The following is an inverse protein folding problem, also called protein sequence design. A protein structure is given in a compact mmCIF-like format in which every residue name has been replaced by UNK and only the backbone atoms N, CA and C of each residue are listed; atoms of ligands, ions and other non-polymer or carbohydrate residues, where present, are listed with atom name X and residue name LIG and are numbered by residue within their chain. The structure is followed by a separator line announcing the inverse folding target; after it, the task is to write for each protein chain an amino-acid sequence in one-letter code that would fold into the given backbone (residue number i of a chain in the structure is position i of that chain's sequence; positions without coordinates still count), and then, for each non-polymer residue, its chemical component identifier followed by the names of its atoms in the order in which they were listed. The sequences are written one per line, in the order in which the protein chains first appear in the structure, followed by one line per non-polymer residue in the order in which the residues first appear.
data_IF_153941480381
#
_entry.id   IF_153941480381
#
_cell.length_a   1.000
_cell.length_b   1.000
_cell.length_c   1.000
_cell.angle_alpha   90.00
_cell.angle_beta   90.00
_cell.angle_gamma   90.00
#
_symmetry.space_group_name_H-M   'P 1'
#
loop_
_entity.id
_entity.type
_entity.pdbx_description
1 polymer ?
#
# COMPACT_ATOMS: atom_id res chain seq x y z
N UNK A 1 47.10 13.06 -38.25
CA UNK A 1 46.04 12.31 -38.75
C UNK A 1 45.62 11.81 -37.35
N UNK A 2 45.82 11.99 -35.85
CA UNK A 2 45.56 10.86 -34.47
C UNK A 2 44.62 11.84 -33.79
N UNK A 3 44.69 13.20 -33.91
CA UNK A 3 43.50 14.25 -33.33
C UNK A 3 42.15 14.46 -33.30
N UNK A 4 41.90 13.89 -34.82
CA UNK A 4 40.57 13.51 -35.42
C UNK A 4 40.01 12.37 -34.35
N UNK A 5 40.64 11.67 -34.78
CA UNK A 5 40.04 9.95 -33.89
C UNK A 5 39.93 10.47 -32.54
N UNK A 6 40.66 11.16 -31.98
CA UNK A 6 40.58 11.08 -30.01
C UNK A 6 39.35 12.27 -29.81
N UNK A 7 38.89 13.30 -30.94
CA UNK A 7 38.13 14.37 -30.62
C UNK A 7 36.53 13.56 -30.89
N UNK A 8 36.31 12.43 -31.88
CA UNK A 8 35.63 11.71 -32.44
C UNK A 8 34.68 11.27 -31.15
N UNK A 9 35.94 10.51 -30.75
CA UNK A 9 35.56 9.42 -29.54
C UNK A 9 34.77 10.48 -28.00
N UNK A 10 35.93 11.40 -27.64
CA UNK A 10 35.13 12.12 -26.80
C UNK A 10 33.52 12.73 -27.38
N UNK A 11 33.55 12.66 -28.28
CA UNK A 11 31.83 13.56 -29.00
C UNK A 11 30.90 12.28 -28.24
N UNK A 12 31.58 11.17 -29.15
CA UNK A 12 30.24 9.88 -29.07
C UNK A 12 30.47 9.86 -27.32
N UNK A 13 31.77 9.63 -26.17
CA UNK A 13 31.18 9.61 -25.07
C UNK A 13 30.15 10.54 -24.03
N UNK A 14 30.46 11.78 -24.44
CA UNK A 14 29.52 12.88 -24.09
C UNK A 14 28.17 12.78 -24.41
N UNK A 15 27.46 12.30 -25.58
CA UNK A 15 25.81 12.19 -25.81
C UNK A 15 25.57 10.86 -25.33
N UNK A 16 26.83 9.76 -25.09
CA UNK A 16 26.28 8.41 -24.59
C UNK A 16 26.25 8.82 -22.87
N UNK A 17 27.29 9.11 -22.49
CA UNK A 17 27.46 9.15 -21.10
C UNK A 17 26.28 9.62 -20.23
N UNK A 18 24.95 10.71 -20.91
CA UNK A 18 23.64 10.80 -20.08
C UNK A 18 22.81 9.30 -20.42
N UNK A 19 22.91 8.83 -21.45
CA UNK A 19 21.89 7.46 -21.87
C UNK A 19 22.53 6.46 -20.66
N UNK A 20 23.53 6.44 -19.86
CA UNK A 20 24.12 5.15 -19.01
C UNK A 20 23.66 6.05 -17.86
N UNK A 21 23.89 7.10 -17.58
CA UNK A 21 23.55 7.62 -16.38
C UNK A 21 22.46 7.42 -15.51
N UNK A 22 20.99 7.29 -16.81
CA UNK A 22 19.80 7.41 -16.32
C UNK A 22 19.33 5.75 -15.89
N UNK A 23 20.09 5.47 -14.69
CA UNK A 23 19.65 3.84 -14.24
C UNK A 23 18.30 4.23 -12.80
N UNK A 24 18.50 5.63 -13.10
CA UNK A 24 17.72 6.56 -11.97
C UNK A 24 15.85 6.04 -12.30
N UNK A 25 15.12 6.09 -12.96
CA UNK A 25 14.06 5.22 -13.44
C UNK A 25 13.72 4.34 -11.79
N UNK A 26 13.82 4.50 -11.00
CA UNK A 26 13.16 3.69 -9.58
C UNK A 26 11.73 3.80 -10.11
N UNK A 27 11.82 2.22 -10.47
CA UNK A 27 10.34 1.84 -10.80
C UNK A 27 9.17 1.74 -9.47
N UNK A 28 8.60 2.71 -9.65
CA UNK A 28 7.84 3.23 -8.59
C UNK A 28 6.39 2.21 -8.15
N UNK A 29 7.05 2.09 -6.85
CA UNK A 29 5.95 1.42 -6.41
C UNK A 29 4.11 1.26 -6.77
N UNK A 30 3.62 0.66 -7.61
CA UNK A 30 2.34 0.47 -7.78
C UNK A 30 1.43 0.64 -6.38
N UNK A 31 0.51 1.59 -6.60
CA UNK A 31 -0.02 2.43 -5.34
C UNK A 31 -1.65 1.87 -6.08
N UNK A 32 -2.27 1.64 -4.94
CA UNK A 32 -4.24 1.83 -4.94
C UNK A 32 -4.74 0.50 -5.15
N UNK A 33 -5.95 0.65 -5.03
CA UNK A 33 -6.70 -0.95 -5.29
C UNK A 33 -6.58 -1.62 -6.63
N UNK A 34 -6.50 -2.93 -6.34
CA UNK A 34 -5.91 -3.82 -7.93
C UNK A 34 -4.71 -3.62 -8.35
N UNK A 35 -4.24 -2.85 -8.08
CA UNK A 35 -2.70 -2.71 -8.43
C UNK A 35 -1.80 -3.76 -8.48
N UNK A 36 -0.76 -3.73 -7.98
CA UNK A 36 0.21 -4.55 -7.31
C UNK A 36 -0.01 -5.46 -5.90
N UNK A 37 -0.54 -6.44 -5.96
CA UNK A 37 -0.58 -7.24 -4.21
C UNK A 37 0.80 -6.94 -3.56
N UNK A 38 1.01 -6.89 -2.61
CA UNK A 38 1.74 -6.95 -1.55
C UNK A 38 2.07 -7.84 -0.65
N UNK A 39 0.76 -8.53 0.10
CA UNK A 39 0.33 -9.48 0.58
C UNK A 39 -1.01 -9.84 1.04
N UNK A 40 -1.19 -10.95 1.61
CA UNK A 40 -2.37 -11.52 1.71
C UNK A 40 -2.97 -11.87 2.73
N UNK A 41 -3.83 -10.85 3.41
CA UNK A 41 -4.29 -11.49 5.04
C UNK A 41 -5.21 -12.49 4.85
N UNK A 42 -5.27 -13.51 5.37
CA UNK A 42 -6.19 -14.42 5.95
C UNK A 42 -6.68 -14.35 7.13
N UNK A 43 -7.91 -14.35 7.60
CA UNK A 43 -8.23 -14.20 9.20
C UNK A 43 -7.79 -13.60 9.79
N UNK A 44 -7.41 -12.20 9.47
CA UNK A 44 -6.37 -12.00 10.26
C UNK A 44 -7.35 -10.96 11.03
N UNK A 45 -7.27 -11.33 12.66
CA UNK A 45 -7.95 -10.16 13.43
C UNK A 45 -7.63 -8.47 13.82
N UNK A 46 -8.37 -7.99 13.44
CA UNK A 46 -8.25 -6.49 13.02
C UNK A 46 -9.29 -5.26 14.03
N UNK A 47 -9.48 -4.81 14.60
CA UNK A 47 -10.39 -3.91 14.77
C UNK A 47 -11.04 -2.65 13.97
N UNK A 48 -12.09 -3.47 13.09
CA UNK A 48 -12.47 -2.52 12.46
C UNK A 48 -13.16 -1.50 12.24
N UNK A 49 -13.21 0.01 11.65
CA UNK A 49 -13.95 1.11 11.61
C UNK A 49 -14.43 1.75 10.61
N UNK A 50 -15.43 2.47 10.79
CA UNK A 50 -16.71 2.32 9.45
C UNK A 50 -17.29 4.06 10.15
N UNK A 51 -18.13 4.30 9.14
CA UNK A 51 -19.12 5.05 9.64
C UNK A 51 -20.52 4.35 9.10
N UNK A 52 -21.84 5.39 9.85
CA UNK A 52 -22.59 5.31 9.82
C UNK A 52 -23.93 4.92 8.27
N UNK A 53 -22.84 5.20 7.13
CA UNK A 53 -23.28 5.22 6.01
C UNK A 53 -22.21 4.12 4.87
N UNK A 54 -21.55 3.43 5.50
CA UNK A 54 -21.01 2.80 5.35
C UNK A 54 -19.52 3.16 3.56
N UNK A 55 -19.85 4.05 3.71
CA UNK A 55 -19.01 5.50 3.04
C UNK A 55 -16.90 5.10 2.68
N UNK A 56 -16.57 4.83 4.49
CA UNK A 56 -15.36 4.69 4.72
C UNK A 56 -15.80 3.73 6.04
N UNK A 57 -14.53 2.48 5.86
CA UNK A 57 -14.06 1.84 6.36
C UNK A 57 -12.69 1.55 6.09
N UNK A 58 -11.84 1.40 7.26
CA UNK A 58 -10.58 0.87 7.78
C UNK A 58 -10.53 0.08 8.61
N UNK A 59 -9.24 -0.67 8.79
CA UNK A 59 -8.76 -1.71 9.91
C UNK A 59 -7.21 -1.32 10.51
N UNK A 60 -7.11 -1.35 11.48
CA UNK A 60 -5.69 -1.71 12.35
C UNK A 60 -6.11 -3.24 12.98
N UNK A 61 -4.92 -4.40 12.74
CA UNK A 61 -4.43 -5.33 12.96
C UNK A 61 -4.33 -5.44 14.51
N UNK A 62 -4.92 -6.45 15.47
CA UNK A 62 -4.52 -6.85 16.89
C UNK A 62 -3.20 -6.31 17.26
N UNK A 63 -1.96 -6.85 16.53
CA UNK A 63 -0.85 -7.16 16.67
C UNK A 63 0.42 -6.09 15.86
N UNK A 64 -0.67 -4.93 15.09
CA UNK A 64 -0.11 -4.12 14.34
C UNK A 64 -0.41 -3.08 14.63
N UNK A 65 -1.11 -2.03 15.35
CA UNK A 65 -1.19 -0.76 15.63
C UNK A 65 -0.73 0.31 15.11
N UNK A 66 0.19 0.35 14.19
CA UNK A 66 0.90 1.41 13.59
C UNK A 66 0.62 1.40 12.25
N UNK A 67 -0.16 -0.05 11.79
CA UNK A 67 -0.43 -0.42 10.31
C UNK A 67 -1.74 0.28 10.01
N UNK A 68 -2.51 0.87 9.16
CA UNK A 68 -4.03 1.36 8.80
C UNK A 68 -3.97 0.80 7.64
N UNK A 69 -5.03 0.17 7.27
CA UNK A 69 -5.25 -0.73 6.08
C UNK A 69 -7.17 0.05 5.68
N UNK A 70 -6.94 1.15 4.60
CA UNK A 70 -7.98 1.47 4.41
C UNK A 70 -8.85 0.68 2.90
N UNK A 71 -10.13 0.46 3.22
CA UNK A 71 -10.85 -0.60 2.55
C UNK A 71 -11.24 -0.30 0.82
N UNK A 72 -11.28 -1.03 0.26
CA UNK A 72 -11.02 -0.65 -1.19
C UNK A 72 -12.69 -0.93 -2.02
N UNK A 73 -13.17 -1.50 -1.13
CA UNK A 73 -14.86 -2.13 -0.97
C UNK A 73 -15.66 -2.12 0.07
N UNK A 74 -15.65 -0.55 0.96
CA UNK A 74 -15.92 -0.34 2.09
C UNK A 74 -17.59 -0.74 1.97
N UNK A 75 -18.57 -0.51 1.16
CA UNK A 75 -19.97 -0.63 0.75
C UNK A 75 -19.73 -1.82 0.73
N UNK A 76 -19.63 -2.74 0.15
CA UNK A 76 -19.60 -4.02 -0.14
C UNK A 76 -19.55 -4.75 1.49
N UNK A 77 -18.54 -4.31 1.61
CA UNK A 77 -17.79 -5.00 3.03
C UNK A 77 -19.21 -4.34 3.96
N UNK A 78 -19.25 -2.67 4.29
CA UNK A 78 -20.29 -2.65 5.22
C UNK A 78 -21.61 -3.68 5.30
N UNK A 79 -22.33 -4.04 4.47
CA UNK A 79 -23.32 -4.80 4.50
C UNK A 79 -23.37 -6.20 5.51
N UNK A 80 -21.93 -6.70 5.21
CA UNK A 80 -21.88 -7.87 6.42
C UNK A 80 -21.18 -7.21 7.92
N UNK A 81 -21.07 -6.17 7.96
CA UNK A 81 -20.69 -5.70 9.10
C UNK A 81 -21.29 -4.56 9.96
N UNK A 82 -22.62 -4.15 9.57
CA UNK A 82 -23.86 -3.06 9.61
C UNK A 82 -24.12 -3.44 10.77
N UNK A 83 -24.30 -4.38 11.33
CA UNK A 83 -25.01 -5.16 13.19
C UNK A 83 -23.65 -5.53 13.96
N UNK A 84 -22.53 -5.01 13.79
CA UNK A 84 -21.75 -4.92 14.79
C UNK A 84 -21.67 -3.22 15.12
N UNK A 85 -20.17 -3.05 16.14
CA UNK A 85 -20.09 -1.84 16.32
C UNK A 85 -18.77 -1.24 15.81
N UNK A 86 -18.76 0.08 14.93
CA UNK A 86 -17.32 0.16 15.07
C UNK A 86 -16.41 0.20 16.16
N UNK A 87 -15.16 -0.59 15.61
CA UNK A 87 -14.07 -0.35 16.11
C UNK A 87 -14.41 -1.95 17.24
N UNK A 88 -15.30 -2.94 16.79
CA UNK A 88 -15.17 -4.19 17.18
C UNK A 88 -13.72 -5.16 16.66
N UNK A 89 -13.59 -5.92 17.17
CA UNK A 89 -12.79 -6.76 16.65
C UNK A 89 -13.13 -7.76 15.86
N UNK A 90 -12.96 -8.04 14.71
CA UNK A 90 -12.99 -8.75 13.47
C UNK A 90 -12.09 -9.69 12.76
N UNK A 91 -12.33 -10.50 11.93
CA UNK A 91 -11.46 -11.35 11.07
C UNK A 91 -11.48 -10.93 9.82
N UNK A 92 -10.57 -9.75 9.35
CA UNK A 92 -10.76 -9.82 8.00
C UNK A 92 -9.35 -10.36 6.97
N UNK A 93 -9.87 -10.67 5.77
CA UNK A 93 -9.13 -11.38 4.99
C UNK A 93 -9.37 -11.05 3.57
N UNK A 94 -8.07 -10.74 2.91
CA UNK A 94 -8.09 -9.78 1.80
C UNK A 94 -7.15 -9.93 0.97
N UNK A 95 -6.49 -8.66 0.19
CA UNK A 95 -5.48 -8.31 -0.83
C UNK A 95 -4.94 -7.15 -0.22
N UNK A 96 -3.64 -6.79 0.40
CA UNK A 96 -2.83 -5.54 0.77
C UNK A 96 -2.43 -5.11 -0.64
N UNK A 97 -1.90 -3.81 -0.54
CA UNK A 97 -2.06 -2.32 -1.57
C UNK A 97 -1.65 -1.41 -0.89
N UNK A 98 -0.25 -0.86 -1.35
CA UNK A 98 -0.22 0.39 -1.02
C UNK A 98 -0.58 1.42 -1.00
N UNK A 99 -1.08 2.49 0.06
CA UNK A 99 -1.96 3.67 0.26
C UNK A 99 -1.14 5.00 -1.09
N UNK A 100 -1.66 5.28 -1.92
CA UNK A 100 -0.51 6.12 -2.78
C UNK A 100 -0.72 7.50 -2.06
N UNK A 101 -1.26 7.81 -0.86
CA UNK A 101 -0.90 9.41 -0.60
C UNK A 101 0.87 8.84 0.23
N UNK A 102 0.72 8.16 1.11
CA UNK A 102 1.32 7.03 1.44
C UNK A 102 2.71 6.57 0.72
N UNK A 103 2.61 5.85 -0.10
CA UNK A 103 4.09 5.98 -1.17
C UNK A 103 4.58 7.45 -1.46
N UNK A 104 3.76 8.05 -1.61
CA UNK A 104 4.25 9.66 -2.62
C UNK A 104 4.85 10.07 -1.08
N UNK A 105 4.31 10.42 -0.28
CA UNK A 105 4.81 10.76 0.87
C UNK A 105 5.66 10.23 1.61
N UNK A 106 6.38 8.69 1.55
CA UNK A 106 7.11 8.18 2.13
C UNK A 106 8.73 8.45 1.16
N UNK A 107 8.48 8.73 -0.23
CA UNK A 107 9.15 9.11 -0.87
C UNK A 107 9.89 10.72 -1.01
N UNK A 108 9.55 11.39 -0.17
CA UNK A 108 9.53 12.87 -0.07
C UNK A 108 10.12 12.92 1.53
N UNK A 109 9.65 12.28 2.49
CA UNK A 109 9.83 12.44 4.06
C UNK A 109 9.93 11.52 4.66
N UNK A 110 11.03 10.88 5.06
CA UNK A 110 11.33 9.25 5.44
C UNK A 110 11.62 9.12 7.11
N UNK A 111 11.66 9.94 7.94
CA UNK A 111 11.47 9.50 9.28
C UNK A 111 10.30 8.96 10.10
N UNK A 112 9.20 10.04 9.41
CA UNK A 112 7.51 9.63 10.24
C UNK A 112 6.81 8.88 9.32
N UNK A 113 7.25 8.56 8.45
CA UNK A 113 6.46 7.97 7.08
C UNK A 113 6.92 6.21 7.38
N UNK A 114 8.44 6.06 7.88
CA UNK A 114 8.88 4.47 8.41
C UNK A 114 7.95 4.08 9.37
N UNK A 115 7.34 4.63 10.55
CA UNK A 115 6.75 4.26 12.10
C UNK A 115 5.28 3.82 11.31
N UNK A 116 4.48 4.70 10.91
CA UNK A 116 3.02 4.36 10.32
C UNK A 116 2.96 4.28 9.24
N UNK A 117 2.18 2.75 8.50
CA UNK A 117 2.36 2.59 7.63
C UNK A 117 0.92 2.44 7.26
N UNK A 118 0.32 2.93 6.00
CA UNK A 118 -0.93 3.01 5.61
C UNK A 118 -0.87 2.12 4.10
N UNK A 119 -2.04 1.42 4.33
CA UNK A 119 -2.06 0.30 2.90
C UNK A 119 -4.07 0.58 2.58
N UNK A 120 -4.12 0.05 1.28
CA UNK A 120 -5.30 -0.38 0.83
C UNK A 120 -5.65 -1.74 1.14
N UNK A 121 -7.01 -2.22 1.51
CA UNK A 121 -7.27 -3.56 1.44
C UNK A 121 -8.46 -3.83 0.56
N UNK A 122 -8.27 -4.84 -0.39
CA UNK A 122 -9.43 -5.20 -1.01
C UNK A 122 -9.99 -6.46 -0.12
N UNK A 123 -10.83 -5.86 0.53
CA UNK A 123 -11.17 -7.23 1.54
C UNK A 123 -12.49 -8.26 1.15
N UNK A 124 -11.89 -9.48 0.89
CA UNK A 124 -12.45 -10.42 0.56
C UNK A 124 -13.93 -11.39 1.17
N UNK A 125 -13.29 -10.73 3.04
CA UNK A 125 -14.39 -11.44 4.13
C UNK A 125 -13.97 -10.62 5.02
N UNK A 126 -15.16 -10.29 5.74
CA UNK A 126 -15.15 -9.70 6.60
C UNK A 126 -15.76 -10.70 7.75
N UNK A 127 -15.63 -10.86 9.20
CA UNK A 127 -16.86 -11.49 9.94
C UNK A 127 -16.37 -11.88 10.98
N UNK A 128 -17.01 -12.15 12.46
CA UNK A 128 -16.57 -12.38 13.81
C UNK A 128 -15.92 -13.71 13.79
N UNK A 129 -14.87 -13.43 14.82
CA UNK A 129 -14.32 -14.17 15.14
C UNK A 129 -15.10 -15.44 16.01
N UNK A 130 -15.86 -16.69 15.62
CA UNK A 130 -16.60 -17.02 16.57
C UNK A 130 -15.90 -18.40 17.27
N UNK A 131 -14.54 -18.57 17.36
CA UNK A 131 -13.76 -19.55 17.98
C UNK A 131 -13.30 -18.93 19.10
N UNK A 132 -13.21 -17.64 19.45
CA UNK A 132 -12.70 -17.36 20.19
C UNK A 132 -13.66 -16.87 21.67
N UNK A 133 -14.44 -16.99 21.10
CA UNK A 133 -15.88 -16.63 22.47
C UNK A 133 -15.76 -17.72 23.63
N UNK A 134 -15.16 -17.30 24.70
CA UNK A 134 -15.55 -17.82 26.08
C UNK A 134 -16.76 -17.50 26.80
#
# INVERSE_FOLDING_TARGET
MRGNLIRKFLVILIIILPAISYTGCKKQKKCGCGKDVLFTITNQPAYVYFNDTGSIMYMSAVGDPYSTYHFCNPVEMYEKVKTYQSGDELLVSGHVYWECNYVYQSSNNSYQTSMYKVYNILATNVFLDMYGKK
#
